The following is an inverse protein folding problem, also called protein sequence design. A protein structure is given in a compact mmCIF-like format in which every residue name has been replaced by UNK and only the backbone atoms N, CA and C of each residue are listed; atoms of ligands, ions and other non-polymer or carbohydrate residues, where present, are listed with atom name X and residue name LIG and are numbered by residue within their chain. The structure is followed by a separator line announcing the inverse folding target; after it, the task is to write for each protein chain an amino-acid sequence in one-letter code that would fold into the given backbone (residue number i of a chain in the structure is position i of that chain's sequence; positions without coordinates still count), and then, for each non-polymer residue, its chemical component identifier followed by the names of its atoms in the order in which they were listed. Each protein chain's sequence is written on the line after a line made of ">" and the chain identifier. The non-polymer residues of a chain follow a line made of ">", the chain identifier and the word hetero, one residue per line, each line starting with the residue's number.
data_IF_488106573708
#
_entry.id   IF_488106573708
#
_cell.length_a   1.000
_cell.length_b   1.000
_cell.length_c   1.000
_cell.angle_alpha   90.00
_cell.angle_beta   90.00
_cell.angle_gamma   90.00
#
_symmetry.space_group_name_H-M   'P 1'
#
loop_
_entity.id
_entity.type
_entity.pdbx_description
1 polymer ?
#
# COMPACT_ATOMS: atom_id res chain seq x y z
N UNK A 1 -61.91 61.10 18.61
CA UNK A 1 -60.81 60.43 19.22
C UNK A 1 -60.63 58.84 18.66
N UNK A 2 -61.44 57.80 18.78
CA UNK A 2 -61.46 56.63 18.10
C UNK A 2 -61.14 56.15 17.39
N UNK A 3 -61.26 56.69 16.11
CA UNK A 3 -61.52 56.48 14.64
C UNK A 3 -60.23 56.88 13.94
N UNK A 4 -59.72 58.09 14.41
CA UNK A 4 -58.38 58.32 13.84
C UNK A 4 -57.26 58.18 13.90
N UNK A 5 -57.27 57.46 15.61
CA UNK A 5 -56.05 56.06 15.52
C UNK A 5 -56.29 54.94 15.16
N UNK A 6 -57.47 54.51 15.12
CA UNK A 6 -57.61 53.20 13.65
C UNK A 6 -57.01 53.10 12.45
N UNK A 7 -56.85 54.62 12.12
CA UNK A 7 -56.60 54.75 10.74
C UNK A 7 -55.06 54.65 10.75
N UNK A 8 -54.33 55.72 11.62
CA UNK A 8 -53.41 55.36 11.65
C UNK A 8 -52.69 53.95 11.77
N UNK A 9 -53.16 53.15 13.05
CA UNK A 9 -52.49 52.03 12.90
C UNK A 9 -52.49 51.28 11.92
N UNK A 10 -53.84 51.02 11.31
CA UNK A 10 -53.79 49.92 9.87
C UNK A 10 -52.99 50.93 8.69
N UNK A 11 -52.54 52.43 8.71
CA UNK A 11 -51.65 52.72 7.77
C UNK A 11 -50.11 52.46 7.87
N UNK A 12 -49.85 51.73 9.21
CA UNK A 12 -48.44 51.48 9.29
C UNK A 12 -48.42 50.29 9.30
N UNK A 13 -49.46 49.40 10.05
CA UNK A 13 -49.08 47.70 10.13
C UNK A 13 -49.27 47.15 8.70
N UNK A 14 -50.49 47.73 7.41
CA UNK A 14 -50.49 47.07 6.56
C UNK A 14 -49.41 47.11 6.22
N UNK A 15 -48.55 48.13 5.69
CA UNK A 15 -47.30 48.00 4.82
C UNK A 15 -46.78 46.98 5.06
N UNK A 16 -45.77 46.63 6.19
CA UNK A 16 -45.10 46.28 7.19
C UNK A 16 -45.62 44.59 6.99
N UNK A 17 -46.91 44.39 7.00
CA UNK A 17 -46.99 43.13 7.00
C UNK A 17 -46.89 42.67 5.38
N UNK A 18 -47.54 42.83 4.19
CA UNK A 18 -47.23 43.43 2.95
C UNK A 18 -45.95 42.73 2.74
N UNK A 19 -44.99 43.95 2.93
CA UNK A 19 -43.28 43.68 2.99
C UNK A 19 -43.25 42.03 3.90
N UNK A 20 -43.03 41.82 5.10
CA UNK A 20 -42.50 40.55 5.33
C UNK A 20 -43.18 39.74 4.55
N UNK A 21 -44.39 39.44 4.49
CA UNK A 21 -44.98 38.42 3.55
C UNK A 21 -43.90 38.35 2.57
N UNK A 22 -44.03 39.13 1.28
CA UNK A 22 -43.29 39.09 -0.06
C UNK A 22 -41.74 39.13 0.20
N UNK A 23 -41.17 39.55 1.41
CA UNK A 23 -39.70 39.33 1.66
C UNK A 23 -39.62 37.84 1.93
N UNK A 24 -40.53 36.96 2.92
CA UNK A 24 -40.22 35.97 3.18
C UNK A 24 -40.57 34.91 1.54
N UNK A 25 -42.00 35.54 1.22
CA UNK A 25 -41.91 34.15 -0.46
C UNK A 25 -40.99 34.42 -1.09
N UNK A 26 -40.22 35.53 -1.89
CA UNK A 26 -39.30 35.63 -2.51
C UNK A 26 -38.18 35.47 -2.22
N UNK A 27 -37.59 35.80 -1.05
CA UNK A 27 -36.42 35.43 -0.15
C UNK A 27 -36.17 33.89 -0.11
N UNK A 28 -37.61 32.90 0.34
CA UNK A 28 -37.29 31.58 0.10
C UNK A 28 -37.16 30.65 -1.26
N UNK A 29 -37.67 31.36 -2.21
CA UNK A 29 -37.32 31.04 -3.05
C UNK A 29 -36.21 31.13 -3.86
N UNK A 30 -35.39 32.15 -3.47
CA UNK A 30 -33.98 32.73 -4.19
C UNK A 30 -32.91 31.42 -3.19
N UNK A 31 -33.51 31.24 -2.05
CA UNK A 31 -32.19 30.70 -1.11
C UNK A 31 -32.83 28.91 -1.71
N UNK A 32 -33.71 28.89 -1.91
CA UNK A 32 -33.58 26.94 -2.53
C UNK A 32 -32.96 27.06 -3.59
N UNK A 33 -32.99 27.99 -4.60
CA UNK A 33 -32.53 27.80 -5.99
C UNK A 33 -30.83 28.00 -5.47
N UNK A 34 -29.88 28.92 -5.05
CA UNK A 34 -28.80 29.08 -4.52
C UNK A 34 -28.08 27.36 -3.89
N UNK A 35 -28.87 27.13 -3.03
CA UNK A 35 -28.89 25.70 -2.29
C UNK A 35 -29.12 24.38 -3.66
N UNK A 36 -29.88 24.35 -4.23
CA UNK A 36 -29.88 23.40 -5.46
C UNK A 36 -28.67 23.21 -6.48
N UNK A 37 -28.47 24.34 -6.60
CA UNK A 37 -26.85 24.90 -8.17
C UNK A 37 -26.11 24.19 -7.19
N UNK A 38 -25.67 24.51 -5.41
CA UNK A 38 -24.39 24.79 -4.85
C UNK A 38 -25.12 22.93 -4.59
N UNK A 39 -25.77 22.33 -4.15
CA UNK A 39 -25.96 20.78 -4.10
C UNK A 39 -25.55 20.00 -5.40
N UNK A 40 -25.76 20.68 -6.97
CA UNK A 40 -25.17 20.07 -8.11
C UNK A 40 -23.77 20.09 -8.23
N UNK A 41 -23.13 21.45 -7.74
CA UNK A 41 -21.45 21.77 -7.81
C UNK A 41 -21.02 20.30 -6.96
N UNK A 42 -21.63 20.17 -5.40
CA UNK A 42 -20.77 19.65 -5.16
C UNK A 42 -20.78 18.06 -5.39
N UNK A 43 -22.24 17.59 -5.81
CA UNK A 43 -21.99 16.52 -6.22
C UNK A 43 -21.12 16.02 -7.79
N UNK A 44 -21.67 17.16 -9.03
CA UNK A 44 -20.50 16.66 -9.57
C UNK A 44 -18.79 16.59 -9.56
N UNK A 45 -18.59 17.89 -8.07
CA UNK A 45 -16.78 17.50 -7.90
C UNK A 45 -16.13 16.23 -7.54
N UNK A 46 -17.75 15.28 -6.44
CA UNK A 46 -17.41 14.13 -5.66
C UNK A 46 -17.46 13.24 -6.78
N UNK A 47 -18.42 13.34 -8.15
CA UNK A 47 -18.26 11.98 -9.26
C UNK A 47 -17.23 12.39 -9.96
N UNK A 48 -16.24 13.86 -10.22
CA UNK A 48 -15.39 13.87 -11.34
C UNK A 48 -14.32 13.15 -10.83
N UNK A 49 -13.83 13.12 -9.33
CA UNK A 49 -12.86 12.35 -8.33
C UNK A 49 -13.15 10.73 -8.07
N UNK A 50 -14.35 10.55 -7.92
CA UNK A 50 -14.70 9.13 -7.98
C UNK A 50 -14.38 8.34 -9.10
N UNK A 51 -14.57 8.78 -10.35
CA UNK A 51 -13.81 7.85 -11.54
C UNK A 51 -12.37 7.61 -11.90
N UNK A 52 -11.26 9.03 -11.52
CA UNK A 52 -10.19 8.52 -11.15
C UNK A 52 -9.65 7.89 -10.34
N UNK A 53 -9.75 7.90 -9.31
CA UNK A 53 -9.77 7.36 -7.88
C UNK A 53 -10.27 5.54 -8.29
N UNK A 54 -11.50 5.00 -8.88
CA UNK A 54 -11.94 3.58 -9.10
C UNK A 54 -11.01 3.08 -10.45
N UNK A 55 -10.53 3.78 -11.00
CA UNK A 55 -9.20 3.69 -11.87
C UNK A 55 -7.98 3.46 -11.19
N UNK A 56 -7.45 4.31 -10.41
CA UNK A 56 -6.63 3.79 -9.90
C UNK A 56 -6.61 2.90 -8.80
N UNK A 57 -7.66 2.60 -8.44
CA UNK A 57 -7.94 1.84 -7.38
C UNK A 57 -7.92 0.07 -8.28
N UNK A 58 -8.34 0.40 -9.63
CA UNK A 58 -8.44 -1.23 -10.49
C UNK A 58 -7.45 -1.19 -10.63
N UNK A 59 -5.96 -0.28 -11.20
CA UNK A 59 -5.23 -0.72 -11.53
C UNK A 59 -4.34 -1.33 -10.56
N UNK A 60 -4.43 -0.39 -9.13
CA UNK A 60 -3.42 -1.10 -8.01
C UNK A 60 -3.96 -2.48 -7.77
N UNK A 61 -5.28 -2.57 -7.45
CA UNK A 61 -5.92 -4.11 -7.24
C UNK A 61 -5.46 -5.01 -8.40
N UNK A 62 -5.41 -4.74 -9.58
CA UNK A 62 -4.79 -5.89 -10.55
C UNK A 62 -3.54 -6.09 -10.66
N UNK A 63 -2.85 -4.74 -10.34
CA UNK A 63 -1.26 -4.90 -9.62
C UNK A 63 -0.71 -5.72 -8.46
N UNK A 64 -1.59 -5.43 -7.32
CA UNK A 64 -1.84 -5.90 -5.94
C UNK A 64 -1.95 -7.68 -6.43
N UNK A 65 -2.62 -8.09 -7.58
CA UNK A 65 -3.35 -9.35 -7.89
C UNK A 65 -2.28 -9.99 -8.18
N UNK A 66 -1.55 -9.83 -9.38
CA UNK A 66 -0.41 -10.06 -9.75
C UNK A 66 0.96 -10.46 -9.75
N UNK A 67 0.82 -9.39 -8.97
CA UNK A 67 2.14 -9.58 -7.78
C UNK A 67 2.13 -10.91 -6.97
N UNK A 68 0.49 -10.41 -6.37
CA UNK A 68 0.69 -12.08 -5.37
C UNK A 68 0.55 -13.33 -6.01
N UNK A 69 0.05 -13.46 -7.46
CA UNK A 69 0.24 -14.81 -8.13
C UNK A 69 1.65 -15.22 -8.34
N UNK A 70 2.46 -14.19 -9.20
CA UNK A 70 3.96 -13.93 -9.01
C UNK A 70 4.67 -14.16 -7.90
N UNK A 71 4.46 -13.87 -6.93
CA UNK A 71 5.20 -14.19 -5.85
C UNK A 71 4.81 -15.91 -5.43
N UNK A 72 3.83 -16.38 -5.45
CA UNK A 72 2.84 -17.24 -4.94
C UNK A 72 3.85 -18.72 -6.02
N UNK A 73 4.19 -18.21 -7.16
CA UNK A 73 4.85 -18.77 -8.74
C UNK A 73 6.39 -19.30 -8.10
N UNK A 74 6.54 -18.35 -7.72
CA UNK A 74 8.23 -17.88 -7.58
C UNK A 74 8.55 -18.55 -5.77
N UNK A 75 7.44 -18.59 -5.09
CA UNK A 75 7.39 -19.28 -3.52
C UNK A 75 7.48 -21.03 -3.92
N UNK A 76 6.72 -21.37 -4.87
CA UNK A 76 6.47 -22.73 -5.12
C UNK A 76 7.63 -23.02 -5.73
N UNK A 77 8.27 -22.48 -7.03
CA UNK A 77 9.39 -23.16 -7.33
C UNK A 77 10.75 -23.25 -6.75
N UNK A 78 10.74 -22.56 -5.83
CA UNK A 78 11.56 -22.02 -4.59
C UNK A 78 11.73 -23.60 -3.96
N UNK A 79 10.44 -24.13 -3.65
CA UNK A 79 10.18 -25.20 -2.23
C UNK A 79 10.47 -26.26 -3.56
N UNK A 80 9.91 -26.16 -4.91
CA UNK A 80 10.39 -27.68 -5.70
C UNK A 80 11.47 -27.87 -5.51
N UNK A 81 12.41 -26.90 -5.87
CA UNK A 81 13.77 -26.59 -5.72
C UNK A 81 14.72 -27.76 -4.32
N UNK A 82 14.31 -27.04 -3.38
CA UNK A 82 13.97 -27.35 -2.14
C UNK A 82 13.95 -28.98 -2.45
N UNK A 83 13.03 -29.33 -2.57
CA UNK A 83 12.50 -30.46 -2.24
C UNK A 83 13.32 -31.60 -2.78
N UNK A 84 13.33 -31.19 -4.36
CA UNK A 84 14.57 -31.85 -5.23
C UNK A 84 15.93 -31.86 -4.98
N UNK A 85 15.95 -31.23 -3.78
CA UNK A 85 17.38 -31.01 -3.06
C UNK A 85 17.90 -32.17 -2.12
N UNK A 86 16.45 -33.21 -1.85
CA UNK A 86 17.15 -34.01 -0.96
C UNK A 86 16.97 -35.48 -1.80
N UNK A 87 16.55 -35.27 -3.03
CA UNK A 87 16.92 -36.45 -3.93
C UNK A 87 18.52 -36.28 -4.65
N UNK A 88 18.88 -35.79 -4.81
CA UNK A 88 20.11 -35.36 -5.34
C UNK A 88 21.09 -34.88 -4.35
N UNK A 89 21.42 -34.55 -3.39
CA UNK A 89 22.09 -34.62 -2.33
C UNK A 89 22.13 -36.09 -1.13
N UNK A 90 22.86 -36.44 -1.03
CA UNK A 90 23.61 -37.34 -0.13
C UNK A 90 23.40 -36.88 1.65
N UNK A 91 23.55 -36.09 1.71
CA UNK A 91 24.07 -35.60 3.31
C UNK A 91 25.34 -35.77 3.69
N UNK A 92 26.34 -35.84 2.71
CA UNK A 92 27.70 -35.96 2.95
C UNK A 92 28.60 -35.01 3.69
N UNK A 93 29.39 -34.97 4.35
CA UNK A 93 30.61 -34.12 5.20
C UNK A 93 31.00 -33.15 3.73
N UNK A 94 31.03 -32.21 3.65
CA UNK A 94 31.62 -31.71 2.33
C UNK A 94 32.44 -30.55 2.78
N UNK A 95 31.97 -29.86 4.32
CA UNK A 95 33.11 -29.07 5.01
C UNK A 95 33.18 -29.13 6.12
N UNK A 96 34.55 -29.30 6.74
CA UNK A 96 34.68 -29.40 8.20
C UNK A 96 34.60 -28.03 8.98
N UNK A 97 34.91 -28.08 10.40
CA UNK A 97 35.25 -27.06 11.45
C UNK A 97 36.24 -25.97 11.18
N UNK A 98 37.35 -26.56 10.50
CA UNK A 98 38.70 -25.72 10.33
C UNK A 98 38.06 -24.83 9.11
N UNK A 99 37.35 -25.31 8.11
CA UNK A 99 37.17 -24.50 6.71
C UNK A 99 36.31 -23.73 6.83
N UNK A 100 35.10 -24.29 7.80
CA UNK A 100 33.98 -23.20 7.99
C UNK A 100 33.81 -21.69 8.89
N UNK A 101 35.06 -22.02 9.99
CA UNK A 101 35.75 -21.05 10.66
C UNK A 101 36.69 -19.96 9.68
N UNK A 102 37.05 -20.62 8.38
CA UNK A 102 37.74 -19.37 7.84
C UNK A 102 36.60 -19.14 6.94
N UNK A 103 35.87 -19.67 6.39
CA UNK A 103 34.37 -19.00 5.93
C UNK A 103 33.51 -17.95 7.08
N UNK A 104 33.88 -18.32 7.96
CA UNK A 104 32.71 -16.91 9.10
C UNK A 104 33.57 -16.03 9.40
N UNK A 105 35.20 -16.01 9.04
CA UNK A 105 35.66 -14.97 9.06
C UNK A 105 36.06 -13.78 8.16
N UNK A 106 35.55 -14.69 7.08
CA UNK A 106 35.55 -13.65 5.26
C UNK A 106 34.35 -12.39 5.49
N UNK A 107 35.28 -11.40 5.36
CA UNK A 107 34.44 -10.37 5.31
C UNK A 107 33.23 -10.18 4.42
N UNK A 108 31.87 -9.97 4.85
CA UNK A 108 30.95 -9.61 3.63
C UNK A 108 30.45 -10.93 3.87
N UNK A 109 30.82 -12.33 3.80
CA UNK A 109 30.93 -13.38 3.77
C UNK A 109 29.46 -14.14 5.42
N UNK A 110 28.44 -14.11 5.66
CA UNK A 110 27.65 -15.05 6.61
C UNK A 110 26.78 -15.93 5.90
N UNK A 111 27.76 -17.25 7.17
CA UNK A 111 27.71 -18.49 6.61
C UNK A 111 26.48 -19.32 7.45
N UNK A 112 25.21 -18.68 7.64
CA UNK A 112 24.20 -19.28 8.24
C UNK A 112 23.71 -20.80 7.90
N UNK A 113 25.06 -21.62 8.57
CA UNK A 113 24.33 -23.32 8.45
C UNK A 113 22.91 -23.74 9.38
N UNK A 114 22.41 -24.05 8.98
CA UNK A 114 21.23 -24.74 10.00
C UNK A 114 22.49 -25.99 11.20
N UNK A 115 21.99 -26.15 11.84
CA UNK A 115 22.70 -27.27 13.30
C UNK A 115 22.69 -28.52 12.18
N UNK A 116 24.22 -28.80 12.10
CA UNK A 116 23.70 -30.38 11.46
C UNK A 116 23.21 -31.52 12.35
N UNK A 117 22.35 -31.90 11.60
CA UNK A 117 21.49 -33.18 12.13
C UNK A 117 22.11 -34.45 12.39
N UNK A 118 22.53 -34.79 13.56
CA UNK A 118 23.44 -36.16 13.83
C UNK A 118 24.31 -35.66 14.85
N UNK A 119 24.03 -36.08 16.38
CA UNK A 119 24.45 -36.60 17.06
C UNK A 119 25.77 -35.89 17.80
N UNK A 120 25.71 -35.80 19.26
CA UNK A 120 26.22 -35.05 20.57
C UNK A 120 27.85 -35.12 20.13
N UNK A 121 28.28 -35.40 19.12
CA UNK A 121 29.95 -35.72 18.75
C UNK A 121 30.07 -35.56 17.46
N UNK A 122 29.16 -34.62 17.01
CA UNK A 122 29.44 -34.15 15.41
C UNK A 122 29.62 -32.62 16.16
N UNK A 123 31.65 -32.28 15.71
CA UNK A 123 31.88 -30.93 15.45
C UNK A 123 30.91 -30.14 14.32
N UNK A 124 31.26 -28.66 14.36
CA UNK A 124 30.12 -28.15 13.29
C UNK A 124 31.05 -28.71 11.42
N UNK A 125 29.86 -29.48 10.87
CA UNK A 125 29.99 -30.08 9.69
C UNK A 125 28.91 -29.66 8.83
N UNK A 126 28.96 -28.77 7.93
CA UNK A 126 28.26 -28.73 6.83
C UNK A 126 28.41 -30.07 5.89
N UNK A 127 27.10 -29.81 5.26
CA UNK A 127 26.74 -31.48 4.09
C UNK A 127 26.55 -30.60 3.05
N UNK A 128 26.46 -31.26 1.81
CA UNK A 128 26.38 -30.90 0.13
C UNK A 128 24.92 -30.11 0.48
N UNK A 129 24.06 -30.92 0.96
CA UNK A 129 22.27 -30.20 1.18
C UNK A 129 22.68 -28.65 2.01
N UNK A 130 23.60 -28.42 3.17
CA UNK A 130 23.53 -27.33 3.66
C UNK A 130 24.38 -26.41 2.89
N UNK A 131 25.38 -26.82 2.26
CA UNK A 131 26.28 -25.54 1.09
C UNK A 131 24.94 -25.47 -0.24
N UNK A 132 24.25 -26.49 -0.54
CA UNK A 132 23.22 -26.06 -1.81
C UNK A 132 22.65 -24.99 -0.88
N UNK A 133 21.73 -25.27 0.07
CA UNK A 133 20.42 -24.15 0.89
C UNK A 133 21.14 -23.00 1.00
N UNK A 134 22.29 -23.00 1.54
CA UNK A 134 23.33 -21.57 1.96
C UNK A 134 23.50 -20.74 0.29
N UNK A 135 23.69 -21.58 -0.46
CA UNK A 135 23.84 -20.55 -2.13
C UNK A 135 23.10 -20.27 -2.34
N UNK A 136 21.66 -21.06 -2.12
CA UNK A 136 20.31 -20.77 -2.79
C UNK A 136 20.12 -18.97 -2.09
N UNK A 137 20.13 -18.80 -0.52
CA UNK A 137 19.81 -17.78 -0.01
C UNK A 137 20.70 -16.95 -0.08
N UNK A 138 22.15 -17.25 -0.57
CA UNK A 138 23.09 -16.12 -0.85
C UNK A 138 22.51 -15.41 -1.93
N UNK A 139 22.85 -16.58 -3.00
CA UNK A 139 21.85 -15.74 -4.35
C UNK A 139 20.39 -14.90 -4.05
N UNK A 140 19.66 -15.30 -3.35
CA UNK A 140 18.52 -14.25 -3.22
C UNK A 140 19.06 -13.38 -2.78
N UNK A 141 19.62 -13.39 -1.61
CA UNK A 141 20.25 -11.66 -0.82
C UNK A 141 20.89 -10.71 -1.94
N UNK A 142 22.08 -11.49 -2.46
CA UNK A 142 22.43 -11.04 -3.60
C UNK A 142 21.12 -10.59 -4.78
N UNK A 143 20.40 -10.93 -5.41
CA UNK A 143 19.34 -10.51 -6.41
C UNK A 143 18.53 -9.42 -5.25
N UNK A 144 17.94 -9.51 -4.36
CA UNK A 144 17.76 -8.61 -3.72
C UNK A 144 18.42 -7.06 -3.68
N UNK A 145 19.63 -7.25 -3.25
CA UNK A 145 20.72 -6.30 -3.33
C UNK A 145 20.81 -5.35 -4.81
N UNK A 146 21.11 -6.00 -5.65
CA UNK A 146 20.76 -5.49 -6.82
C UNK A 146 19.44 -4.83 -7.40
N UNK A 147 18.21 -5.59 -7.14
CA UNK A 147 16.80 -4.73 -7.35
C UNK A 147 16.72 -3.32 -6.49
N UNK A 148 17.33 -3.31 -5.21
CA UNK A 148 17.33 -2.12 -4.44
C UNK A 148 18.07 -1.13 -5.04
N UNK A 149 19.62 -1.14 -5.89
CA UNK A 149 20.21 -0.54 -6.31
C UNK A 149 19.59 0.02 -7.50
N UNK A 150 19.01 -0.88 -8.44
CA UNK A 150 18.21 -0.55 -9.49
C UNK A 150 17.81 0.32 -9.36
N UNK A 151 16.45 0.43 -8.30
CA UNK A 151 15.54 1.15 -7.78
C UNK A 151 16.20 2.61 -7.83
N UNK A 152 17.35 2.68 -7.10
CA UNK A 152 17.82 4.07 -6.63
C UNK A 152 18.53 4.53 -7.57
N UNK A 153 19.27 3.53 -9.13
CA UNK A 153 19.25 4.10 -10.02
C UNK A 153 18.30 5.04 -11.27
N UNK A 154 17.30 4.11 -10.92
CA UNK A 154 16.33 4.25 -11.83
C UNK A 154 15.24 5.82 -11.15
N UNK A 155 15.11 5.99 -9.84
CA UNK A 155 14.54 6.87 -9.23
C UNK A 155 14.75 8.14 -9.53
N UNK A 156 13.80 9.21 -10.22
CA UNK A 156 14.20 10.48 -10.29
C UNK A 156 14.63 11.30 -9.41
N UNK A 157 15.84 12.46 -9.80
CA UNK A 157 15.80 13.14 -8.72
C UNK A 157 14.90 13.81 -8.89
N UNK A 158 13.94 13.25 -8.11
CA UNK A 158 12.60 14.38 -7.75
C UNK A 158 13.20 15.63 -6.46
N UNK A 159 13.57 16.55 -7.06
CA UNK A 159 13.83 17.75 -6.20
C UNK A 159 12.62 18.82 -5.99
N UNK A 160 12.05 18.40 -4.67
CA UNK A 160 10.50 18.95 -4.34
C UNK A 160 10.43 20.82 -4.83
N UNK A 161 9.31 20.97 -4.63
CA UNK A 161 9.46 22.47 -5.43
C UNK A 161 9.56 23.62 -4.05
#
# INVERSE_FOLDING_TARGET
>A
MTRDWLIALVMVLAPAAVGCYAGYKLGGAGVQQVRAEHARELVALADANSVALHQALARANRLALDLSAARRIADQLTQERLNATSTVTDGRACLREPALRLLDSAPGLRVELPPAGGGADAGHVATDTHIYRWALAAGARYAECARRLNALIQAPTETPP
#
